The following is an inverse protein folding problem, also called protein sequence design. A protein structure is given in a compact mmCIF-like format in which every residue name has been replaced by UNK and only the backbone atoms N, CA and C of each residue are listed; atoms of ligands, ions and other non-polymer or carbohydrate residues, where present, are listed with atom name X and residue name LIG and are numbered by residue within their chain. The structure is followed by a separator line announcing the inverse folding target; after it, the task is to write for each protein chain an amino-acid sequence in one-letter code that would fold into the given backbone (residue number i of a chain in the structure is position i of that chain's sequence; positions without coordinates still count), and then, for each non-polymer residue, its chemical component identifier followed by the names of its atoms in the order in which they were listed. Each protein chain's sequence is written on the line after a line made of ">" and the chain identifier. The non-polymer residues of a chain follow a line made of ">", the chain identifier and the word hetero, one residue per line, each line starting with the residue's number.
data_IF_113504150425
#
_entry.id   IF_113504150425
#
_cell.length_a   1.000
_cell.length_b   1.000
_cell.length_c   1.000
_cell.angle_alpha   90.00
_cell.angle_beta   90.00
_cell.angle_gamma   90.00
#
_symmetry.space_group_name_H-M   'P 1'
#
loop_
_entity.id
_entity.type
_entity.pdbx_description
1 polymer ?
#
# COMPACT_ATOMS: atom_id res chain seq x y z
N UNK A 1 10.21 -8.70 8.53
CA UNK A 1 10.27 -8.00 9.66
C UNK A 1 8.89 -7.24 9.80
N UNK A 2 8.44 -6.61 10.94
CA UNK A 2 7.75 -5.83 10.84
C UNK A 2 7.86 -4.34 11.94
N UNK A 3 7.48 -3.25 11.58
CA UNK A 3 6.93 -2.25 12.69
C UNK A 3 5.60 -1.59 12.08
N UNK A 4 6.08 -0.40 13.11
CA UNK A 4 4.53 1.03 13.08
C UNK A 4 4.96 2.04 12.63
N UNK A 5 3.78 2.39 12.15
CA UNK A 5 3.81 3.90 11.53
C UNK A 5 2.73 4.76 11.46
N UNK A 6 2.97 6.27 11.69
CA UNK A 6 1.71 6.76 11.76
C UNK A 6 1.56 8.15 10.23
N UNK A 7 0.40 8.30 9.55
CA UNK A 7 0.25 9.06 8.11
C UNK A 7 -0.75 9.76 8.07
N UNK A 8 -1.13 10.66 7.51
CA UNK A 8 -2.15 11.47 7.21
C UNK A 8 -2.69 10.95 5.93
N UNK A 9 -4.47 10.55 6.43
CA UNK A 9 -5.33 9.98 5.15
C UNK A 9 -6.05 11.02 4.98
N UNK A 10 -5.87 11.84 4.03
CA UNK A 10 -6.11 13.16 3.61
C UNK A 10 -7.94 12.90 3.05
N UNK A 11 -8.64 14.16 3.20
CA UNK A 11 -9.91 13.67 3.42
C UNK A 11 -10.72 13.53 1.70
N UNK A 12 -11.50 12.57 1.81
CA UNK A 12 -12.11 12.76 -0.11
C UNK A 12 -13.44 13.05 0.06
N UNK A 13 -13.82 13.02 -1.36
CA UNK A 13 -15.84 14.03 -1.07
C UNK A 13 -16.57 13.09 -2.08
N UNK A 14 -17.17 12.93 -1.82
CA UNK A 14 -18.14 12.28 -2.68
C UNK A 14 -19.17 12.88 -3.83
N UNK A 15 -18.33 14.39 -4.16
CA UNK A 15 -18.70 14.69 -5.22
C UNK A 15 -18.76 14.06 -6.36
N UNK A 16 -19.90 14.17 -6.68
CA UNK A 16 -20.17 13.32 -8.53
C UNK A 16 -18.93 14.29 -9.37
N UNK A 17 -18.16 13.08 -10.15
CA UNK A 17 -17.73 13.81 -11.24
C UNK A 17 -18.07 14.77 -12.22
N UNK A 18 -17.84 15.28 -12.95
CA UNK A 18 -18.46 16.05 -14.20
C UNK A 18 -18.91 15.27 -15.48
N UNK A 19 -17.86 14.07 -15.41
CA UNK A 19 -17.84 12.50 -15.85
C UNK A 19 -18.61 11.95 -15.19
N UNK A 20 -19.18 11.00 -16.13
CA UNK A 20 -20.47 10.09 -15.23
C UNK A 20 -19.80 8.74 -14.56
N UNK A 21 -18.37 8.98 -13.83
CA UNK A 21 -17.98 8.03 -13.07
C UNK A 21 -18.09 8.08 -11.76
N UNK A 22 -18.68 6.64 -11.20
CA UNK A 22 -19.36 6.62 -10.09
C UNK A 22 -18.32 7.97 -9.14
N UNK A 23 -19.00 8.25 -8.21
CA UNK A 23 -18.34 9.16 -6.95
C UNK A 23 -17.87 8.42 -6.13
N UNK A 24 -16.61 8.50 -5.94
CA UNK A 24 -15.91 7.82 -4.63
C UNK A 24 -16.27 8.01 -3.29
N UNK A 25 -16.31 7.19 -2.32
CA UNK A 25 -16.88 7.05 -1.41
C UNK A 25 -16.28 8.75 -0.25
N UNK A 26 -17.08 9.16 0.26
CA UNK A 26 -16.57 10.18 1.01
C UNK A 26 -15.97 9.44 2.43
N UNK A 27 -15.09 10.12 2.54
CA UNK A 27 -14.10 9.56 3.65
C UNK A 27 -13.48 11.17 4.64
N UNK A 28 -13.46 11.66 5.81
CA UNK A 28 -12.97 12.43 6.52
C UNK A 28 -11.04 12.07 7.09
N UNK A 29 -10.32 13.66 7.10
CA UNK A 29 -9.08 13.37 7.30
C UNK A 29 -8.95 12.71 8.28
N UNK A 30 -8.04 11.84 8.32
CA UNK A 30 -7.49 11.82 9.70
C UNK A 30 -6.22 11.06 9.94
N UNK A 31 -5.92 10.89 10.93
CA UNK A 31 -4.43 10.02 11.39
C UNK A 31 -4.56 8.61 11.57
N UNK A 32 -3.96 7.59 10.36
CA UNK A 32 -3.71 6.33 10.41
C UNK A 32 -2.63 5.73 10.88
N UNK A 33 -3.21 5.12 12.33
CA UNK A 33 -1.90 4.25 12.56
C UNK A 33 -1.96 2.76 12.03
N UNK A 34 -0.78 2.04 11.34
CA UNK A 34 -0.78 1.10 10.57
C UNK A 34 0.46 0.48 10.72
N UNK A 35 0.42 -0.71 10.74
CA UNK A 35 1.58 -1.91 10.98
C UNK A 35 1.93 -2.29 9.25
N UNK A 36 3.39 -2.45 9.65
CA UNK A 36 4.40 -2.23 8.21
C UNK A 36 4.59 -3.66 7.96
N UNK A 37 4.99 -4.32 7.36
CA UNK A 37 5.61 -5.80 7.30
C UNK A 37 5.86 -6.09 5.74
N UNK A 38 7.38 -6.56 5.56
CA UNK A 38 7.57 -6.57 4.55
C UNK A 38 8.73 -8.23 4.51
N UNK A 39 9.24 -8.12 3.34
CA UNK A 39 9.51 -9.66 2.78
C UNK A 39 10.41 -9.30 1.75
N UNK A 40 11.39 -10.05 0.99
CA UNK A 40 11.67 -10.53 0.00
C UNK A 40 11.26 -11.75 -0.63
N UNK A 41 10.38 -11.87 -1.60
CA UNK A 41 10.07 -12.59 -2.64
C UNK A 41 10.42 -12.97 -3.42
N UNK A 42 10.95 -14.26 -3.69
CA UNK A 42 11.03 -14.65 -5.26
C UNK A 42 9.63 -15.09 -5.86
N UNK A 43 9.37 -14.25 -7.35
CA UNK A 43 8.56 -14.34 -8.05
C UNK A 43 8.39 -15.28 -9.34
N UNK A 44 8.00 -16.53 -9.53
CA UNK A 44 7.71 -17.60 -10.41
C UNK A 44 7.52 -16.62 -11.60
N UNK A 45 8.24 -16.93 -12.66
CA UNK A 45 7.28 -16.49 -13.78
C UNK A 45 6.20 -16.88 -14.71
N UNK A 46 5.19 -16.09 -14.18
CA UNK A 46 3.69 -16.55 -14.77
C UNK A 46 3.60 -17.73 -16.21
N UNK A 47 2.50 -18.46 -16.02
CA UNK A 47 2.42 -19.04 -17.58
C UNK A 47 2.10 -17.96 -18.72
N UNK A 48 2.22 -18.65 -19.76
CA UNK A 48 3.21 -19.81 -19.95
C UNK A 48 4.69 -19.58 -20.02
N UNK A 49 5.20 -18.14 -19.57
CA UNK A 49 6.59 -18.23 -19.76
C UNK A 49 7.35 -18.90 -18.39
N UNK A 50 6.55 -19.90 -17.80
CA UNK A 50 8.01 -20.54 -16.94
C UNK A 50 9.22 -20.28 -17.34
N UNK A 51 9.63 -20.94 -18.63
CA UNK A 51 10.82 -21.01 -18.94
C UNK A 51 12.12 -19.65 -18.61
N UNK A 52 11.17 -18.72 -17.82
CA UNK A 52 12.17 -17.39 -17.24
C UNK A 52 12.89 -17.44 -16.15
N UNK A 53 13.58 -16.97 -15.88
CA UNK A 53 14.09 -17.02 -14.39
C UNK A 53 12.73 -16.06 -13.67
N UNK A 54 12.73 -16.10 -12.59
CA UNK A 54 12.32 -15.58 -11.50
C UNK A 54 12.89 -14.20 -10.83
N UNK A 55 12.25 -13.88 -10.82
CA UNK A 55 12.36 -12.41 -9.92
C UNK A 55 12.15 -12.18 -8.84
N UNK A 56 13.07 -11.57 -7.93
CA UNK A 56 13.21 -11.45 -6.14
C UNK A 56 12.39 -10.18 -6.36
N UNK A 57 11.45 -9.56 -5.48
CA UNK A 57 10.84 -8.44 -5.53
C UNK A 57 11.16 -8.09 -3.78
N UNK A 58 11.04 -6.90 -3.37
CA UNK A 58 10.38 -6.31 -2.43
C UNK A 58 9.34 -6.10 -1.99
N UNK A 59 8.36 -7.37 -1.32
CA UNK A 59 6.53 -7.02 -0.64
C UNK A 59 6.76 -6.08 0.53
N UNK A 60 6.20 -4.68 0.27
CA UNK A 60 5.50 -4.04 1.42
C UNK A 60 4.06 -4.80 1.31
N UNK A 61 3.98 -4.97 2.88
CA UNK A 61 2.18 -4.87 3.39
C UNK A 61 1.84 -4.31 4.24
N UNK A 62 1.14 -3.29 4.09
CA UNK A 62 0.77 -2.19 5.18
C UNK A 62 -1.05 -2.01 5.13
N UNK A 63 -1.08 -2.16 6.34
CA UNK A 63 -2.15 -2.22 7.03
C UNK A 63 -2.92 -1.06 7.90
N UNK A 64 -3.77 -0.31 8.42
CA UNK A 64 -4.58 0.45 8.97
C UNK A 64 -4.56 -0.64 10.40
N UNK A 65 -4.62 -0.37 11.77
CA UNK A 65 -4.63 -1.09 12.54
C UNK A 65 -5.92 -1.06 13.61
N UNK A 66 -6.19 -0.04 13.51
CA UNK A 66 -7.50 0.72 13.81
C UNK A 66 -8.23 1.58 12.96
N UNK A 67 -8.51 1.61 11.90
CA UNK A 67 -9.61 2.24 11.23
C UNK A 67 -11.14 2.51 11.79
N UNK A 68 -11.56 3.68 11.70
CA UNK A 68 -12.60 4.01 11.68
C UNK A 68 -13.86 3.46 11.66
N UNK A 69 -15.00 3.21 12.07
CA UNK A 69 -16.25 2.80 12.17
C UNK A 69 -16.59 3.24 10.55
N UNK A 70 -17.33 1.88 9.84
CA UNK A 70 -17.46 2.66 8.54
C UNK A 70 -16.98 3.13 7.50
N UNK A 71 -15.56 2.97 7.55
CA UNK A 71 -14.55 3.41 6.79
C UNK A 71 -13.25 2.33 6.47
N UNK A 72 -13.40 1.93 5.01
CA UNK A 72 -12.47 1.33 4.60
C UNK A 72 -11.12 1.69 4.80
N UNK A 73 -10.58 0.22 5.58
CA UNK A 73 -9.25 0.63 6.54
C UNK A 73 -8.25 0.54 5.14
N UNK A 74 -7.00 1.27 5.24
CA UNK A 74 -6.05 1.34 4.45
C UNK A 74 -4.96 0.26 4.55
N UNK A 75 -5.06 -0.19 3.47
CA UNK A 75 -4.47 -1.71 3.35
C UNK A 75 -3.56 -1.45 1.72
N UNK A 76 -2.66 -1.71 1.79
CA UNK A 76 -1.81 -1.64 0.51
C UNK A 76 -0.47 -3.11 0.55
N UNK A 77 -0.57 -3.22 -0.65
CA UNK A 77 0.57 -4.55 -1.11
C UNK A 77 1.47 -3.46 -2.15
N UNK A 78 2.87 -3.16 -1.45
CA UNK A 78 3.24 -2.57 -2.65
C UNK A 78 4.52 -3.35 -3.39
N UNK A 79 5.15 -3.53 -4.28
CA UNK A 79 6.00 -4.31 -5.29
C UNK A 79 7.40 -3.56 -5.29
N UNK A 80 8.20 -3.39 -5.04
CA UNK A 80 9.51 -2.66 -5.35
C UNK A 80 11.04 -3.01 -5.13
N UNK A 81 11.48 -3.30 -6.29
CA UNK A 81 13.18 -3.63 -6.48
C UNK A 81 14.36 -2.47 -5.61
N UNK A 82 13.68 -1.47 -5.12
CA UNK A 82 13.96 -0.49 -3.85
C UNK A 82 14.67 -1.20 -2.73
N UNK A 83 15.72 -1.48 -2.36
CA UNK A 83 16.41 -2.07 -0.98
C UNK A 83 15.79 -1.62 0.16
N UNK A 84 15.26 -2.45 1.27
CA UNK A 84 14.24 -2.22 2.53
C UNK A 84 15.26 -2.43 3.43
N UNK A 85 15.88 -1.83 4.33
CA UNK A 85 16.82 -2.50 5.23
C UNK A 85 16.52 -1.80 6.70
N UNK A 86 15.65 -0.33 6.86
CA UNK A 86 15.65 -0.08 7.63
C UNK A 86 13.61 -0.36 7.98
N UNK A 87 12.40 -0.15 8.74
CA UNK A 87 11.46 0.31 8.73
C UNK A 87 11.41 1.64 7.98
N UNK A 88 12.01 2.41 8.07
CA UNK A 88 11.81 4.13 7.31
C UNK A 88 11.89 4.10 6.26
N UNK A 89 12.70 2.92 5.76
CA UNK A 89 12.60 3.26 4.21
C UNK A 89 11.77 3.33 3.74
N UNK A 90 10.25 2.95 3.80
CA UNK A 90 8.84 2.94 3.14
C UNK A 90 8.70 4.01 2.67
N UNK A 91 8.98 5.27 3.49
CA UNK A 91 9.27 6.92 2.59
C UNK A 91 9.03 6.60 1.23
N UNK A 92 10.49 5.86 0.73
CA UNK A 92 11.09 6.31 -0.38
C UNK A 92 9.98 5.44 -1.48
N UNK A 93 9.53 4.29 -0.88
CA UNK A 93 8.65 3.45 -1.59
C UNK A 93 7.22 4.13 -2.04
N UNK A 94 6.77 4.86 -0.68
CA UNK A 94 5.46 5.73 -1.32
C UNK A 94 5.65 7.12 -2.03
N UNK A 95 6.54 7.52 -1.66
CA UNK A 95 7.19 9.04 -2.70
C UNK A 95 7.06 8.51 -4.32
N UNK A 96 7.56 7.34 -4.76
CA UNK A 96 8.29 6.93 -6.00
C UNK A 96 7.17 6.41 -6.92
N UNK A 97 5.82 6.73 -6.52
CA UNK A 97 4.60 5.79 -7.18
C UNK A 97 3.35 6.86 -7.31
#
# INVERSE_FOLDING_TARGET
>A
MQGQLRFQVPRQNARAKKSKQKARAKRVQRTADVVLRYRKIDFPAPAPRQDKAPITLWVVHLRENSPPADVKPVKWFLLTTCEIRRIEDWHRVLKSG
#
